data_IF_768945501106
#
_entry.id   IF_768945501106
#
_cell.length_a   1.000
_cell.length_b   1.000
_cell.length_c   1.000
_cell.angle_alpha   90.00
_cell.angle_beta   90.00
_cell.angle_gamma   90.00
#
_symmetry.space_group_name_H-M   'P 1'
#
loop_
_entity.id
_entity.type
_entity.pdbx_description
1 polymer ?
#
# COMPACT_ATOMS: atom_id res chain seq x y z
N UNK A 1 -54.12 68.06 29.56
CA UNK A 1 -53.41 68.21 30.02
C UNK A 1 -52.04 67.54 30.01
N UNK A 2 -50.93 68.01 29.49
CA UNK A 2 -49.46 67.08 28.82
C UNK A 2 -48.65 66.78 29.70
N UNK A 3 -48.82 65.36 30.18
CA UNK A 3 -47.55 65.45 31.51
C UNK A 3 -46.40 65.04 30.61
N UNK A 4 -45.46 66.10 30.96
CA UNK A 4 -44.16 66.11 29.99
C UNK A 4 -43.24 65.40 31.23
N UNK A 5 -42.74 63.99 30.72
CA UNK A 5 -41.58 63.24 31.17
C UNK A 5 -40.13 63.98 31.07
N UNK A 6 -39.84 64.04 32.28
CA UNK A 6 -38.23 65.52 32.47
C UNK A 6 -37.40 64.39 32.00
N UNK A 7 -37.10 64.41 30.79
CA UNK A 7 -35.69 63.13 31.10
C UNK A 7 -34.36 63.41 31.93
N UNK A 8 -34.11 62.82 32.84
CA UNK A 8 -33.22 63.15 33.64
C UNK A 8 -31.80 62.74 32.94
N UNK A 9 -31.03 64.17 32.83
CA UNK A 9 -29.47 63.80 31.88
C UNK A 9 -29.15 63.73 32.75
N UNK A 10 -28.42 63.21 33.61
CA UNK A 10 -27.00 62.62 34.37
C UNK A 10 -25.56 62.28 33.47
N UNK A 11 -24.75 63.10 33.62
CA UNK A 11 -23.67 62.66 33.01
C UNK A 11 -22.57 62.23 33.90
N UNK A 12 -21.60 61.16 32.71
CA UNK A 12 -20.88 60.13 33.39
C UNK A 12 -19.71 60.67 34.44
N UNK A 13 -19.35 59.88 35.55
CA UNK A 13 -17.96 60.58 36.07
C UNK A 13 -16.56 59.86 35.69
N UNK A 14 -16.09 60.24 35.75
CA UNK A 14 -14.55 60.11 35.08
C UNK A 14 -14.23 58.60 36.03
N UNK A 15 -14.52 58.41 36.76
CA UNK A 15 -14.43 57.02 37.81
C UNK A 15 -15.22 55.71 36.95
N UNK A 16 -16.62 56.30 36.60
CA UNK A 16 -17.44 55.13 36.42
C UNK A 16 -16.83 55.06 34.59
N UNK A 17 -16.18 55.71 33.91
CA UNK A 17 -15.49 55.73 32.22
C UNK A 17 -14.37 54.66 32.69
N UNK A 18 -13.28 54.88 33.83
CA UNK A 18 -11.98 53.82 34.02
C UNK A 18 -13.52 52.60 34.71
N UNK A 19 -13.98 52.28 35.48
CA UNK A 19 -14.49 51.50 35.52
C UNK A 19 -14.91 50.24 34.14
N UNK A 20 -15.73 50.89 33.46
CA UNK A 20 -16.45 50.47 31.88
C UNK A 20 -15.14 50.08 31.34
N UNK A 21 -14.01 50.77 31.11
CA UNK A 21 -13.12 50.60 30.27
C UNK A 21 -12.12 49.33 30.81
N UNK A 22 -11.98 49.19 32.06
CA UNK A 22 -11.60 47.95 32.90
C UNK A 22 -11.76 46.53 32.79
N UNK A 23 -13.54 46.80 32.98
CA UNK A 23 -14.57 45.96 32.61
C UNK A 23 -14.26 45.07 31.51
N UNK A 24 -14.88 46.22 30.58
CA UNK A 24 -14.61 46.18 28.81
C UNK A 24 -13.14 45.01 28.65
N UNK A 25 -12.22 46.03 28.75
CA UNK A 25 -10.84 45.29 28.49
C UNK A 25 -10.52 43.76 28.36
N UNK A 26 -10.86 43.61 30.29
CA UNK A 26 -11.08 42.11 30.83
C UNK A 26 -11.92 41.34 29.73
N UNK A 27 -13.24 41.68 29.78
CA UNK A 27 -13.97 40.89 28.84
C UNK A 27 -13.38 41.23 27.12
N UNK A 28 -12.75 41.47 27.05
CA UNK A 28 -11.88 41.13 25.30
C UNK A 28 -11.58 40.49 25.29
N UNK A 29 -9.94 40.71 26.77
CA UNK A 29 -9.24 39.39 26.45
C UNK A 29 -8.99 38.41 26.68
N UNK A 30 -10.55 37.89 27.92
CA UNK A 30 -11.26 36.86 27.75
C UNK A 30 -11.46 36.29 26.57
N UNK A 31 -12.31 37.27 25.47
CA UNK A 31 -12.98 36.63 24.49
C UNK A 31 -12.06 36.00 23.47
N UNK A 32 -10.90 36.97 23.25
CA UNK A 32 -9.57 36.94 22.50
C UNK A 32 -9.09 35.40 22.92
N UNK A 33 -8.61 35.45 23.86
CA UNK A 33 -8.12 34.03 24.38
C UNK A 33 -8.76 32.57 24.10
N UNK A 34 -10.29 32.81 24.60
CA UNK A 34 -11.24 31.83 23.58
C UNK A 34 -11.19 31.84 22.25
N UNK A 35 -11.31 33.00 21.73
CA UNK A 35 -11.30 32.82 20.10
C UNK A 35 -10.18 32.23 19.36
N UNK A 36 -8.91 32.62 19.96
CA UNK A 36 -7.41 31.72 20.03
C UNK A 36 -7.53 30.27 19.74
N UNK A 37 -8.17 29.60 21.14
CA UNK A 37 -8.05 28.43 21.54
C UNK A 37 -9.13 27.40 20.81
N UNK A 38 -10.09 28.43 20.18
CA UNK A 38 -11.09 27.53 19.61
C UNK A 38 -10.66 27.63 18.33
N UNK A 39 -9.71 28.42 17.63
CA UNK A 39 -9.19 28.67 16.06
C UNK A 39 -8.22 27.83 16.05
N UNK A 40 -7.44 27.50 17.46
CA UNK A 40 -6.31 26.30 17.02
C UNK A 40 -7.07 25.13 17.10
N UNK A 41 -7.78 24.83 18.07
CA UNK A 41 -8.87 23.37 17.98
C UNK A 41 -9.40 23.09 16.77
N UNK A 42 -9.50 23.85 16.19
CA UNK A 42 -10.64 24.02 14.82
C UNK A 42 -9.48 23.67 13.62
N UNK A 43 -8.63 24.22 13.72
CA UNK A 43 -6.97 23.83 12.49
C UNK A 43 -6.73 22.46 12.73
N UNK A 44 -6.24 21.86 14.42
CA UNK A 44 -6.06 20.31 14.47
C UNK A 44 -6.75 20.05 13.73
N UNK A 45 -8.38 19.62 14.70
CA UNK A 45 -9.48 18.96 14.12
C UNK A 45 -9.39 18.75 12.65
N UNK A 46 -9.36 19.73 11.76
CA UNK A 46 -9.63 19.82 10.33
C UNK A 46 -8.01 18.83 9.91
N UNK A 47 -7.43 19.13 10.40
CA UNK A 47 -5.58 18.33 9.83
C UNK A 47 -6.27 16.65 10.13
N UNK A 48 -6.07 16.74 11.40
CA UNK A 48 -6.63 15.10 11.71
C UNK A 48 -7.94 14.88 11.27
N UNK A 49 -8.99 15.07 10.37
CA UNK A 49 -10.14 14.78 9.49
C UNK A 49 -9.46 14.48 8.43
N UNK A 50 -8.54 15.60 7.86
CA UNK A 50 -8.21 15.66 6.27
C UNK A 50 -7.54 14.42 6.36
N UNK A 51 -6.47 13.99 6.81
CA UNK A 51 -5.42 13.00 7.47
C UNK A 51 -6.39 11.29 7.39
N UNK A 52 -7.24 11.49 7.67
CA UNK A 52 -8.51 10.33 8.01
C UNK A 52 -9.43 9.90 6.87
N UNK A 53 -9.65 11.43 5.91
CA UNK A 53 -10.41 11.02 5.28
C UNK A 53 -9.84 10.29 3.81
N UNK A 54 -8.66 11.41 3.69
CA UNK A 54 -7.36 10.79 2.63
C UNK A 54 -7.17 8.91 2.53
N UNK A 55 -6.76 8.98 3.61
CA UNK A 55 -6.65 7.29 3.52
C UNK A 55 -7.53 6.40 3.65
N UNK A 56 -8.41 6.82 4.36
CA UNK A 56 -10.35 5.77 3.96
C UNK A 56 -10.43 5.10 2.29
N UNK A 57 -10.88 6.13 1.81
CA UNK A 57 -10.31 5.99 0.33
C UNK A 57 -9.25 5.08 -0.12
N UNK A 58 -7.80 5.27 0.36
CA UNK A 58 -6.68 4.42 -0.23
C UNK A 58 -6.86 3.02 0.51
N UNK A 59 -7.59 2.67 1.85
CA UNK A 59 -7.36 1.91 2.38
C UNK A 59 -8.30 0.86 1.91
N UNK A 60 -9.75 1.35 0.87
CA UNK A 60 -10.26 0.60 0.62
C UNK A 60 -10.04 -0.03 -0.83
N UNK A 61 -9.08 0.94 -1.14
CA UNK A 61 -8.84 0.33 -2.80
C UNK A 61 -7.85 -0.93 -2.49
N UNK A 62 -6.74 -0.75 -1.65
CA UNK A 62 -5.68 -1.67 -1.42
C UNK A 62 -6.46 -2.84 -0.88
N UNK A 63 -7.75 -2.75 -0.12
CA UNK A 63 -8.92 -3.73 0.58
C UNK A 63 -9.64 -4.50 -0.62
N UNK A 64 -9.87 -3.38 -1.90
CA UNK A 64 -10.42 -3.82 -2.83
C UNK A 64 -9.48 -5.07 -3.58
N UNK A 65 -8.48 -4.15 -3.90
CA UNK A 65 -7.25 -5.28 -5.07
C UNK A 65 -7.04 -6.48 -4.06
N UNK A 66 -6.25 -6.69 -2.78
CA UNK A 66 -6.17 -7.78 -2.61
C UNK A 66 -7.20 -8.79 -2.81
N UNK A 67 -7.90 -8.40 -2.27
CA UNK A 67 -9.25 -8.95 -2.18
C UNK A 67 -9.48 -9.86 -3.79
N UNK A 68 -8.86 -9.16 -5.27
CA UNK A 68 -9.10 -9.46 -6.49
C UNK A 68 -7.78 -10.11 -6.65
N UNK A 69 -7.02 -10.56 -5.74
CA UNK A 69 -5.28 -11.19 -6.21
C UNK A 69 -5.49 -12.45 -6.76
N UNK A 70 -4.62 -12.66 -7.45
CA UNK A 70 -5.46 -13.90 -8.06
C UNK A 70 -6.28 -13.95 -9.01
N UNK A 71 -7.22 -13.04 -9.40
CA UNK A 71 -8.24 -12.94 -10.23
C UNK A 71 -7.60 -13.73 -11.86
N UNK A 72 -8.19 -14.84 -12.27
CA UNK A 72 -7.85 -15.49 -14.05
C UNK A 72 -5.96 -15.67 -13.84
N UNK A 73 -5.75 -15.44 -12.76
CA UNK A 73 -3.62 -15.81 -13.08
C UNK A 73 -3.42 -17.34 -12.01
N UNK A 74 -2.63 -17.76 -12.22
CA UNK A 74 -2.12 -18.88 -10.85
C UNK A 74 -1.67 -18.43 -9.61
N UNK A 75 -2.27 -19.00 -8.66
CA UNK A 75 -2.29 -18.86 -7.10
C UNK A 75 -1.15 -18.40 -7.03
N UNK A 76 -0.09 -19.19 -7.49
CA UNK A 76 1.66 -19.08 -7.17
C UNK A 76 1.38 -17.14 -7.41
N UNK A 77 1.41 -16.58 -8.12
CA UNK A 77 1.91 -15.32 -8.38
C UNK A 77 0.16 -14.13 -7.99
N UNK A 78 -0.38 -14.49 -7.36
CA UNK A 78 -1.67 -13.72 -6.86
C UNK A 78 -0.86 -12.05 -5.83
N UNK A 79 0.22 -12.48 -4.96
CA UNK A 79 0.76 -11.68 -3.98
C UNK A 79 1.87 -11.76 -3.77
N UNK A 80 2.70 -10.79 -3.24
CA UNK A 80 4.14 -10.51 -3.61
C UNK A 80 4.81 -9.66 -2.35
N UNK A 81 5.55 -9.40 -1.50
CA UNK A 81 6.17 -8.49 -0.97
C UNK A 81 7.51 -8.19 -0.64
N UNK A 82 7.68 -7.11 -0.40
CA UNK A 82 8.83 -6.49 0.48
C UNK A 82 8.62 -5.91 1.56
N UNK A 83 9.36 -7.19 3.09
CA UNK A 83 8.93 -6.88 4.41
C UNK A 83 10.65 -6.44 4.64
N UNK A 84 10.36 -5.64 4.90
CA UNK A 84 11.53 -4.72 5.97
C UNK A 84 11.24 -4.66 7.82
N UNK A 85 11.49 -4.79 8.28
CA UNK A 85 11.98 -4.84 9.68
C UNK A 85 12.35 -3.07 10.13
N UNK A 86 13.03 -2.28 9.21
CA UNK A 86 13.36 -0.79 9.24
C UNK A 86 13.15 0.17 8.15
N UNK A 87 12.19 -0.31 7.63
CA UNK A 87 11.74 0.63 6.26
C UNK A 87 9.86 -0.10 6.34
N UNK A 88 9.40 1.17 5.43
CA UNK A 88 8.20 0.68 5.04
C UNK A 88 8.38 -0.32 3.96
N UNK A 89 7.36 -1.80 4.44
CA UNK A 89 6.47 -2.68 3.45
C UNK A 89 6.64 -2.63 2.06
N UNK A 90 6.75 -2.92 1.17
CA UNK A 90 5.86 -3.10 -0.22
C UNK A 90 5.24 -4.14 -0.73
N UNK A 91 3.89 -4.08 -1.10
CA UNK A 91 3.28 -5.05 -1.74
C UNK A 91 2.96 -4.89 -2.77
N UNK A 92 2.77 -5.84 -3.89
CA UNK A 92 2.56 -6.29 -5.33
C UNK A 92 1.22 -7.67 -5.13
N UNK A 93 0.81 -6.59 -5.84
CA UNK A 93 -0.92 -7.30 -6.13
C UNK A 93 -0.90 -7.71 -7.84
N UNK A 94 -1.52 -8.75 -7.77
CA UNK A 94 -1.67 -9.23 -9.27
C UNK A 94 -3.00 -8.14 -9.39
N UNK A 95 -2.57 -7.54 -10.81
CA UNK A 95 -3.55 -6.37 -11.37
C UNK A 95 -4.44 -7.46 -11.97
N UNK A 96 -5.97 -6.62 -12.28
CA UNK A 96 -6.92 -7.42 -13.35
C UNK A 96 -7.45 -6.40 -14.08
N UNK A 97 -7.21 -5.30 -14.42
CA UNK A 97 -7.25 -4.16 -15.47
C UNK A 97 -6.86 -4.81 -17.26
N UNK A 98 -5.58 -5.35 -17.11
CA UNK A 98 -5.34 -6.37 -18.20
C UNK A 98 -5.46 -7.23 -18.37
N UNK A 99 -6.10 -7.63 -17.53
CA UNK A 99 -6.85 -9.49 -17.54
C UNK A 99 -8.47 -9.35 -17.93
N UNK A 100 -8.92 -9.01 -19.12
CA UNK A 100 -10.49 -8.65 -19.19
C UNK A 100 -10.70 -9.99 -20.23
N UNK A 101 -10.60 -11.27 -20.15
CA UNK A 101 -10.44 -12.04 -21.00
C UNK A 101 -11.57 -11.83 -22.17
N UNK A 102 -11.73 -12.00 -23.44
CA UNK A 102 -12.32 -12.53 -24.45
C UNK A 102 -12.99 -14.20 -24.39
N UNK A 103 -12.23 -14.58 -23.21
CA UNK A 103 -12.84 -16.40 -23.12
C UNK A 103 -12.65 -16.61 -21.44
N UNK A 104 -13.68 -16.48 -20.92
CA UNK A 104 -13.53 -16.79 -19.25
C UNK A 104 -13.13 -18.00 -19.18
N UNK A 105 -13.20 -18.94 -19.88
CA UNK A 105 -12.73 -21.01 -20.16
C UNK A 105 -10.99 -20.84 -20.24
N UNK A 106 -10.45 -19.60 -20.55
CA UNK A 106 -9.30 -20.00 -20.74
C UNK A 106 -8.12 -20.29 -19.66
N UNK A 107 -8.40 -20.95 -18.62
CA UNK A 107 -7.24 -20.94 -17.45
C UNK A 107 -6.65 -19.88 -17.50
N UNK A 108 -5.56 -20.37 -16.26
CA UNK A 108 -4.48 -19.39 -15.75
C UNK A 108 -3.95 -18.40 -17.01
N UNK A 109 -4.17 -17.18 -16.94
CA UNK A 109 -3.60 -16.14 -17.66
C UNK A 109 -1.92 -15.78 -16.98
N UNK A 110 -1.32 -15.52 -18.25
CA UNK A 110 -0.42 -14.47 -17.54
C UNK A 110 0.52 -14.73 -18.78
N UNK A 111 1.89 -14.13 -19.22
CA UNK A 111 2.78 -13.91 -20.05
C UNK A 111 4.09 -14.84 -19.52
N UNK A 112 4.27 -16.11 -20.57
CA UNK A 112 4.99 -17.26 -20.02
C UNK A 112 6.43 -16.71 -21.11
N UNK A 113 7.62 -17.24 -20.20
CA UNK A 113 8.92 -17.25 -20.67
C UNK A 113 9.19 -17.68 -22.19
N UNK A 114 9.65 -17.48 -23.05
CA UNK A 114 9.71 -18.26 -24.43
C UNK A 114 10.49 -19.56 -23.90
N UNK A 115 10.42 -20.68 -25.01
CA UNK A 115 10.91 -21.76 -24.72
C UNK A 115 12.33 -21.49 -24.55
N UNK A 116 13.04 -21.09 -25.43
CA UNK A 116 14.34 -20.66 -25.51
C UNK A 116 15.40 -20.51 -24.33
N UNK A 117 14.19 -19.93 -23.08
CA UNK A 117 14.88 -19.03 -21.83
C UNK A 117 14.60 -19.81 -20.53
N UNK A 118 15.16 -20.54 -19.89
CA UNK A 118 14.95 -20.93 -18.49
C UNK A 118 15.07 -19.87 -17.03
N UNK A 119 14.25 -20.16 -16.30
CA UNK A 119 14.71 -19.34 -15.40
C UNK A 119 15.93 -19.85 -14.52
N UNK A 120 16.68 -19.25 -13.90
CA UNK A 120 17.74 -19.12 -12.98
C UNK A 120 17.89 -19.08 -11.74
N UNK A 121 18.60 -19.85 -10.88
CA UNK A 121 18.01 -19.16 -9.50
C UNK A 121 19.15 -18.34 -8.90
N UNK A 122 19.99 -18.04 -9.81
CA UNK A 122 20.91 -16.89 -9.15
C UNK A 122 20.38 -14.94 -9.48
N UNK A 123 19.21 -15.17 -9.98
CA UNK A 123 18.66 -14.13 -10.41
C UNK A 123 18.00 -13.47 -9.32
N UNK A 124 18.42 -12.42 -8.29
CA UNK A 124 18.09 -12.52 -6.91
C UNK A 124 18.00 -11.27 -7.03
N UNK A 125 17.21 -10.18 -5.90
CA UNK A 125 17.32 -8.84 -5.44
C UNK A 125 18.78 -8.13 -5.97
N UNK A 126 18.56 -7.33 -6.97
CA UNK A 126 19.75 -6.40 -6.91
C UNK A 126 20.96 -7.32 -7.93
N UNK A 127 20.72 -8.40 -8.35
CA UNK A 127 21.58 -9.02 -9.23
C UNK A 127 20.77 -10.01 -10.09
N UNK A 128 20.92 -9.87 -11.47
CA UNK A 128 21.41 -8.57 -11.93
C UNK A 128 20.18 -7.37 -11.31
N UNK A 129 20.91 -6.37 -11.46
CA UNK A 129 20.59 -4.66 -11.36
C UNK A 129 19.10 -4.73 -12.46
N UNK A 130 18.79 -4.94 -13.29
CA UNK A 130 17.70 -5.04 -14.40
C UNK A 130 17.98 -6.32 -15.10
N UNK A 131 17.07 -7.12 -15.55
CA UNK A 131 16.78 -8.63 -16.04
C UNK A 131 16.15 -8.53 -17.61
N UNK A 132 16.16 -8.63 -18.54
CA UNK A 132 15.33 -8.88 -19.97
C UNK A 132 14.78 -10.24 -19.77
N UNK A 133 14.11 -10.56 -20.09
CA UNK A 133 13.26 -11.48 -20.22
C UNK A 133 12.54 -11.67 -21.69
N UNK A 134 12.79 -12.74 -22.26
CA UNK A 134 12.25 -13.07 -23.38
C UNK A 134 10.62 -13.59 -23.13
N UNK A 135 9.76 -13.29 -23.52
CA UNK A 135 8.41 -13.93 -23.67
C UNK A 135 8.46 -14.92 -24.74
N UNK A 136 7.35 -15.46 -24.65
CA UNK A 136 6.16 -16.28 -25.64
C UNK A 136 5.36 -15.30 -26.25
N UNK A 137 5.17 -14.72 -27.19
CA UNK A 137 4.44 -13.95 -27.85
C UNK A 137 2.81 -14.16 -28.21
N UNK A 138 2.32 -16.06 -28.00
CA UNK A 138 1.72 -16.26 -27.78
C UNK A 138 0.58 -15.98 -26.41
N UNK A 139 1.44 -15.51 -25.46
CA UNK A 139 0.91 -15.62 -24.13
C UNK A 139 1.12 -14.12 -24.00
N UNK A 140 1.62 -12.97 -24.32
CA UNK A 140 1.85 -11.55 -23.68
C UNK A 140 0.73 -10.98 -24.13
N UNK A 141 -0.39 -11.01 -24.88
CA UNK A 141 -1.92 -10.69 -24.83
C UNK A 141 -2.33 -11.70 -23.88
N UNK A 142 -2.51 -10.70 -22.92
CA UNK A 142 -3.57 -11.37 -21.53
C UNK A 142 -5.02 -11.53 -21.90
N UNK A 143 -5.37 -10.95 -22.57
CA UNK A 143 -6.82 -10.40 -22.48
C UNK A 143 -7.34 -11.31 -23.86
N UNK A 144 -6.66 -11.83 -25.04
CA UNK A 144 -6.96 -12.43 -26.07
C UNK A 144 -7.58 -11.42 -26.76
N UNK A 145 -7.64 -10.30 -26.77
CA UNK A 145 -8.39 -9.45 -27.77
C UNK A 145 -7.86 -8.90 -28.99
N UNK A 146 -6.25 -9.73 -29.40
CA UNK A 146 -5.97 -9.49 -30.06
C UNK A 146 -4.57 -7.94 -30.55
N UNK A 147 -4.66 -7.13 -28.68
CA UNK A 147 -4.44 -5.20 -28.57
C UNK A 147 -3.95 -5.79 -27.00
N UNK A 148 -2.68 -4.79 -27.05
CA UNK A 148 -2.26 -4.64 -25.75
C UNK A 148 -2.76 -3.48 -25.00
N UNK A 149 -2.82 -3.88 -23.90
CA UNK A 149 -3.67 -3.00 -22.92
C UNK A 149 -2.56 -1.06 -22.49
N UNK A 150 -1.61 -1.41 -22.27
CA UNK A 150 -0.58 -0.27 -21.65
C UNK A 150 0.20 0.24 -22.92
N UNK A 151 0.15 1.24 -23.17
CA UNK A 151 0.99 2.82 -24.20
C UNK A 151 1.87 3.00 -23.15
N UNK A 152 3.20 2.60 -23.59
CA UNK A 152 4.42 3.14 -22.90
C UNK A 152 5.06 3.91 -23.12
N UNK A 153 4.87 4.05 -25.01
CA UNK A 153 5.60 4.97 -25.12
C UNK A 153 5.18 6.58 -25.71
N UNK A 154 3.68 6.70 -24.95
CA UNK A 154 3.63 7.52 -25.17
C UNK A 154 2.73 7.79 -27.03
N UNK A 155 2.88 7.13 -27.91
CA UNK A 155 2.61 7.26 -29.33
C UNK A 155 0.92 6.99 -29.32
N UNK A 156 0.06 6.72 -28.90
CA UNK A 156 -1.34 6.30 -28.28
C UNK A 156 -1.92 4.76 -29.30
N UNK A 157 -0.54 3.96 -29.02
CA UNK A 157 -0.90 2.70 -29.25
C UNK A 157 -0.48 1.62 -28.16
N UNK A 158 -1.44 0.75 -27.57
CA UNK A 158 -0.76 -0.37 -26.73
C UNK A 158 0.36 -1.17 -27.19
N UNK A 159 1.30 -1.63 -26.97
CA UNK A 159 2.65 -2.44 -27.23
C UNK A 159 2.65 -3.46 -25.91
N UNK A 160 2.23 -3.54 -24.71
CA UNK A 160 2.34 -4.69 -23.66
C UNK A 160 1.18 -4.79 -22.79
N UNK A 161 0.74 -5.85 -21.66
CA UNK A 161 0.18 -5.91 -21.33
C UNK A 161 0.99 -5.53 -19.86
N UNK A 162 1.74 -5.12 -19.38
CA UNK A 162 3.00 -5.04 -18.36
C UNK A 162 3.12 -3.02 -18.81
N UNK A 163 2.68 -2.62 -17.65
CA UNK A 163 3.03 -1.32 -17.43
C UNK A 163 4.36 -1.02 -17.00
N UNK A 164 5.27 0.59 -17.58
CA UNK A 164 6.78 0.49 -17.39
C UNK A 164 6.22 1.45 -15.60
N UNK A 165 7.17 1.06 -15.20
CA UNK A 165 7.17 1.29 -13.68
C UNK A 165 6.26 1.19 -13.24
N UNK A 166 5.33 -0.05 -13.36
CA UNK A 166 4.17 -1.20 -12.47
C UNK A 166 4.64 -2.11 -11.53
N UNK A 167 4.37 -2.77 -11.28
CA UNK A 167 4.97 -3.59 -10.51
C UNK A 167 4.62 -5.60 -11.45
N UNK A 168 5.52 -6.42 -11.21
CA UNK A 168 5.33 -7.45 -11.87
C UNK A 168 5.33 -8.74 -10.71
N UNK A 169 4.49 -9.64 -10.95
CA UNK A 169 4.92 -11.05 -10.02
C UNK A 169 5.57 -12.28 -11.36
N UNK A 170 5.95 -13.40 -10.69
CA UNK A 170 6.53 -14.13 -11.24
C UNK A 170 6.78 -15.25 -10.74
N UNK A 171 5.73 -16.48 -11.31
CA UNK A 171 6.02 -17.89 -10.57
C UNK A 171 6.14 -18.91 -10.99
N UNK A 172 6.42 -20.21 -10.59
CA UNK A 172 6.50 -21.20 -11.69
C UNK A 172 5.01 -21.69 -11.33
N UNK A 173 4.54 -22.24 -12.47
CA UNK A 173 2.78 -22.80 -12.21
C UNK A 173 3.36 -23.90 -12.32
N UNK A 174 4.15 -24.94 -12.63
CA UNK A 174 4.07 -26.15 -12.46
C UNK A 174 5.01 -26.68 -10.95
N UNK A 175 5.57 -25.77 -10.76
CA UNK A 175 6.08 -25.49 -9.23
C UNK A 175 6.10 -24.75 -8.18
N UNK A 176 4.93 -24.28 -7.86
CA UNK A 176 4.53 -23.39 -6.76
C UNK A 176 5.79 -23.23 -5.66
N UNK A 177 5.94 -24.29 -5.32
CA UNK A 177 7.14 -24.41 -4.12
C UNK A 177 8.13 -24.21 -3.88
N UNK A 178 8.40 -23.56 -5.51
CA UNK A 178 9.77 -23.01 -5.23
C UNK A 178 9.76 -21.26 -5.26
N UNK A 179 8.52 -21.41 -5.03
CA UNK A 179 8.56 -19.21 -4.43
C UNK A 179 8.01 -18.81 -5.46
N UNK A 180 7.78 -17.12 -5.05
CA UNK A 180 7.17 -16.13 -6.16
C UNK A 180 8.45 -15.44 -6.32
N UNK A 181 8.60 -14.28 -7.25
CA UNK A 181 9.86 -13.01 -7.48
C UNK A 181 8.61 -12.25 -8.07
N UNK A 182 9.16 -10.58 -7.16
CA UNK A 182 8.05 -9.51 -8.39
C UNK A 182 9.11 -8.61 -8.01
N UNK A 183 9.22 -7.20 -8.48
CA UNK A 183 9.52 -5.96 -8.50
C UNK A 183 8.72 -4.99 -9.41
N UNK A 184 9.96 -4.31 -10.29
CA UNK A 184 9.51 -3.00 -11.31
C UNK A 184 9.76 -3.49 -12.74
N UNK A 185 9.08 -3.12 -13.33
CA UNK A 185 9.09 -3.10 -15.04
C UNK A 185 9.89 -1.97 -15.16
N UNK A 186 10.69 -2.30 -16.21
CA UNK A 186 11.90 -0.74 -16.62
C UNK A 186 11.37 -0.82 -18.02
N UNK A 187 10.99 -1.96 -18.87
CA UNK A 187 10.85 -1.84 -20.52
C UNK A 187 9.53 -2.74 -20.74
N UNK A 188 8.55 -2.59 -21.56
CA UNK A 188 7.65 -3.98 -22.01
C UNK A 188 7.23 -3.91 -23.33
N UNK A 189 7.22 -4.91 -24.36
CA UNK A 189 6.68 -5.10 -25.87
C UNK A 189 6.59 -6.26 -25.31
N UNK A 190 5.88 -6.13 -26.66
CA UNK A 190 5.02 -7.85 -26.99
C UNK A 190 5.77 -9.06 -27.00
N UNK A 191 7.08 -9.18 -27.16
CA UNK A 191 8.13 -10.44 -26.60
C UNK A 191 8.99 -10.55 -25.58
N UNK A 192 9.01 -9.20 -25.24
CA UNK A 192 10.16 -9.00 -24.31
C UNK A 192 9.65 -7.70 -23.47
N UNK A 193 10.41 -8.12 -21.79
CA UNK A 193 10.22 -7.50 -20.48
C UNK A 193 11.64 -7.37 -19.96
N UNK A 194 11.76 -5.83 -19.59
CA UNK A 194 12.60 -5.70 -18.68
C UNK A 194 12.12 -5.41 -17.40
N UNK A 195 13.00 -6.33 -16.09
CA UNK A 195 12.46 -5.96 -15.32
C UNK A 195 13.64 -5.39 -13.90
N UNK A 196 13.53 -5.03 -12.91
CA UNK A 196 14.05 -4.92 -11.79
C UNK A 196 13.33 -6.03 -10.54
N UNK A 197 13.86 -6.90 -10.08
CA UNK A 197 13.99 -7.38 -9.05
C UNK A 197 13.63 -7.18 -7.65
N UNK A 198 12.78 -6.80 -6.84
CA UNK A 198 12.86 -6.27 -5.40
C UNK A 198 12.50 -6.93 -4.43
N UNK A 199 11.86 -8.02 -4.82
CA UNK A 199 11.51 -9.51 -3.89
C UNK A 199 11.96 -10.09 -4.14
N UNK A 200 11.64 -12.01 -3.59
CA UNK A 200 11.52 -13.57 -3.86
C UNK A 200 13.05 -13.90 -4.70
N UNK A 201 12.62 -15.11 -4.77
CA UNK A 201 14.02 -15.91 -5.58
C UNK A 201 13.18 -17.01 -5.98
N UNK A 202 13.09 -17.56 -7.36
CA UNK A 202 12.61 -19.30 -7.40
C UNK A 202 13.93 -20.03 -6.92
N UNK A 203 13.66 -20.97 -5.99
CA UNK A 203 14.17 -22.24 -5.98
C UNK A 203 14.65 -23.34 -7.46
N UNK A 204 16.20 -23.86 -7.16
CA UNK A 204 16.35 -24.43 -8.25
C UNK A 204 15.47 -25.91 -8.46
N UNK A 205 15.09 -25.97 -9.29
CA UNK A 205 14.14 -27.28 -9.57
C UNK A 205 15.23 -28.63 -9.02
N UNK A 206 14.23 -29.26 -8.31
CA UNK A 206 14.61 -31.09 -7.47
C UNK A 206 14.25 -32.26 -9.16
N UNK A 207 15.06 -33.07 -8.45
CA UNK A 207 14.43 -34.39 -9.77
C UNK A 207 13.05 -34.78 -9.44
N UNK A 208 12.62 -34.36 -8.44
CA UNK A 208 10.79 -34.47 -8.48
C UNK A 208 9.74 -33.62 -9.23
N UNK A 209 10.47 -32.52 -9.62
CA UNK A 209 10.09 -31.40 -10.12
C UNK A 209 9.19 -31.94 -11.28
N UNK A 210 8.17 -30.96 -12.07
CA UNK A 210 7.78 -30.82 -13.60
C UNK A 210 8.50 -29.93 -14.03
N UNK A 211 8.27 -30.33 -15.55
CA UNK A 211 8.91 -29.48 -16.57
C UNK A 211 9.04 -27.74 -15.78
N UNK A 212 9.45 -26.77 -15.53
CA UNK A 212 9.59 -25.47 -15.67
C UNK A 212 8.71 -24.51 -16.26
N UNK A 213 7.30 -24.27 -15.98
CA UNK A 213 6.56 -23.14 -16.41
C UNK A 213 6.48 -21.67 -15.75
N UNK A 214 7.14 -20.97 -16.15
CA UNK A 214 7.48 -19.58 -15.61
C UNK A 214 6.30 -18.70 -16.16
N UNK A 215 5.40 -18.48 -15.24
CA UNK A 215 4.23 -17.40 -15.60
C UNK A 215 4.83 -15.49 -15.28
N UNK A 216 4.36 -14.97 -15.96
CA UNK A 216 4.79 -13.46 -15.24
C UNK A 216 3.02 -12.90 -15.18
N UNK A 217 3.10 -12.25 -14.21
CA UNK A 217 1.40 -10.96 -14.52
C UNK A 217 1.80 -9.99 -13.88
N UNK A 218 1.06 -8.58 -14.69
CA UNK A 218 1.08 -7.13 -14.40
C UNK A 218 0.62 -7.55 -12.96
N UNK A 219 1.36 -6.36 -12.07
CA UNK A 219 1.38 -6.08 -10.71
C UNK A 219 0.95 -4.37 -9.78
N UNK A 220 -0.15 -4.27 -9.45
CA UNK A 220 0.08 -3.17 -8.16
C UNK A 220 1.30 -3.37 -7.51
N UNK A 221 1.75 -2.15 -7.66
CA UNK A 221 2.82 -1.95 -6.92
C UNK A 221 2.96 -0.94 -5.57
N UNK A 222 2.63 -1.13 -4.51
CA UNK A 222 2.49 -0.32 -3.31
C UNK A 222 3.31 -0.01 -2.29
N UNK A 223 3.78 1.18 -2.57
CA UNK A 223 4.89 1.66 -1.68
C UNK A 223 4.91 2.76 -0.69
N UNK A 224 5.50 3.19 0.39
CA UNK A 224 5.50 4.40 1.21
C UNK A 224 6.80 4.90 0.65
N UNK A 225 7.20 6.37 -0.73
CA UNK A 225 8.35 6.61 -1.07
C UNK A 225 9.19 7.81 0.36
N UNK A 226 9.64 7.46 1.41
CA UNK A 226 9.99 8.52 1.81
C UNK A 226 11.09 8.97 1.71
N UNK A 227 11.62 8.96 0.44
CA UNK A 227 12.66 10.28 -0.23
C UNK A 227 12.09 11.70 -0.03
N UNK A 228 10.54 12.21 0.46
CA UNK A 228 9.58 13.13 0.84
C UNK A 228 10.02 13.95 1.59
N UNK A 229 9.64 14.75 2.40
CA UNK A 229 9.42 15.04 3.70
C UNK A 229 8.58 14.58 4.24
N UNK A 230 7.72 14.74 3.48
CA UNK A 230 6.70 13.83 4.23
C UNK A 230 6.06 12.33 3.33
N UNK A 231 6.31 11.18 3.92
CA UNK A 231 6.20 10.13 3.17
C UNK A 231 4.95 9.61 2.47
N UNK A 232 4.92 9.51 1.08
CA UNK A 232 3.69 9.38 0.16
C UNK A 232 3.70 8.30 -0.34
N UNK A 233 2.67 7.77 -0.31
CA UNK A 233 1.79 6.48 -0.64
C UNK A 233 1.53 6.73 -2.10
N UNK A 234 2.49 5.44 -2.60
CA UNK A 234 2.02 5.59 -4.38
C UNK A 234 1.85 4.06 -4.53
N UNK A 235 0.89 4.03 -5.90
CA UNK A 235 0.81 2.56 -6.48
C UNK A 235 1.33 3.18 -8.01
N UNK A 236 2.41 2.41 -8.56
CA UNK A 236 3.10 1.85 -9.73
C UNK A 236 3.51 3.61 -10.21
N UNK A 237 4.03 4.11 -8.79
CA UNK A 237 4.89 5.62 -8.56
C UNK A 237 4.01 6.42 -8.80
N UNK A 238 2.06 6.27 -9.01
CA UNK A 238 1.63 7.80 -8.96
C UNK A 238 0.79 7.85 -7.77
N UNK A 239 0.77 9.25 -6.82
CA UNK A 239 0.82 9.56 -5.84
C UNK A 239 -0.98 8.93 -5.23
N UNK A 240 -1.02 8.33 -4.44
CA UNK A 240 -2.29 8.43 -3.62
C UNK A 240 -2.67 8.57 -2.38
N UNK A 241 -1.76 9.12 -1.33
CA UNK A 241 -2.08 9.90 -0.53
C UNK A 241 -0.57 10.39 -0.17
N UNK A 242 -0.54 11.43 0.99
CA UNK A 242 0.42 11.84 1.13
C UNK A 242 0.37 11.88 3.08
N UNK A 243 1.44 11.96 3.78
CA UNK A 243 1.59 11.87 5.16
C UNK A 243 1.50 10.99 5.75
N UNK A 244 2.18 9.72 4.98
CA UNK A 244 2.04 8.46 5.39
C UNK A 244 3.44 8.23 5.85
N UNK A 245 3.39 7.82 7.22
CA UNK A 245 4.77 7.77 7.66
C UNK A 245 5.11 6.12 7.60
N UNK A 246 4.33 4.88 7.49
CA UNK A 246 4.42 3.78 7.39
C UNK A 246 3.10 2.62 7.29
N UNK A 247 3.64 1.83 6.04
CA UNK A 247 2.84 0.77 5.59
C UNK A 247 4.02 -0.53 5.66
N UNK A 248 2.87 -1.11 6.93
CA UNK A 248 3.52 -2.64 6.93
C UNK A 248 2.55 -3.78 6.62
N UNK A 249 3.22 -4.71 6.14
CA UNK A 249 2.31 -6.03 5.53
C UNK A 249 2.30 -7.24 6.54
N UNK A 250 1.60 -7.88 7.00
CA UNK A 250 1.33 -9.04 7.53
C UNK A 250 1.18 -9.91 6.79
N UNK A 251 1.25 -11.15 6.85
CA UNK A 251 0.77 -12.88 5.66
C UNK A 251 0.25 -13.68 6.72
N UNK A 252 -0.96 -14.51 6.57
CA UNK A 252 -1.06 -15.47 7.59
C UNK A 252 -1.36 -16.66 6.49
N UNK A 253 -0.91 -17.84 6.55
CA UNK A 253 -0.63 -18.82 5.60
C UNK A 253 -1.22 -19.82 6.52
N UNK A 254 -1.78 -21.44 5.57
CA UNK A 254 -2.36 -22.51 6.14
C UNK A 254 -1.27 -23.50 5.59
N UNK A 255 -0.78 -23.80 6.56
CA UNK A 255 0.62 -24.55 5.08
C UNK A 255 0.67 -26.12 5.47
N UNK A 256 -0.48 -26.54 6.40
CA UNK A 256 -0.87 -27.74 6.60
C UNK A 256 -2.06 -28.27 6.40
N UNK A 257 -2.78 -27.04 5.76
CA UNK A 257 -4.15 -27.12 5.24
C UNK A 257 -5.16 -27.89 6.77
N UNK A 258 -5.02 -27.48 7.70
CA UNK A 258 -5.59 -27.41 8.72
C UNK A 258 -6.83 -26.73 9.09
N UNK A 259 -6.86 -25.71 7.82
CA UNK A 259 -8.30 -24.48 8.60
C UNK A 259 -7.91 -23.67 8.91
N UNK A 260 -6.68 -23.73 10.08
CA UNK A 260 -6.12 -22.98 10.99
C UNK A 260 -4.84 -22.20 10.45
N UNK A 261 -4.92 -20.71 11.20
CA UNK A 261 -3.56 -20.08 11.46
C UNK A 261 -2.84 -20.44 12.49
N UNK A 262 -1.39 -20.86 12.25
CA UNK A 262 -0.48 -21.65 13.46
C UNK A 262 0.56 -20.85 14.00
N UNK A 263 0.65 -19.77 14.62
CA UNK A 263 2.02 -18.95 15.25
C UNK A 263 2.76 -19.62 15.33
N UNK A 264 2.36 -21.36 16.13
CA UNK A 264 3.41 -22.13 16.24
C UNK A 264 4.28 -22.51 15.21
N UNK A 265 3.46 -22.65 14.31
CA UNK A 265 3.92 -23.37 12.99
C UNK A 265 4.41 -21.85 11.84
N UNK A 266 4.81 -21.25 12.30
CA UNK A 266 5.77 -19.56 11.99
C UNK A 266 4.69 -19.01 10.64
N UNK A 267 3.30 -19.59 10.87
CA UNK A 267 2.76 -18.91 9.50
C UNK A 267 1.92 -18.01 9.10
N UNK A 268 2.48 -16.97 10.52
CA UNK A 268 2.54 -15.29 10.62
C UNK A 268 3.66 -14.77 9.93
N UNK A 269 4.50 -15.00 9.10
CA UNK A 269 5.41 -14.10 8.86
C UNK A 269 5.09 -12.44 8.63
N UNK A 270 5.69 -11.39 9.35
CA UNK A 270 5.54 -10.06 9.09
C UNK A 270 5.03 -9.51 10.31
N UNK A 271 4.10 -10.28 11.17
CA UNK A 271 3.60 -9.90 12.17
C UNK A 271 4.61 -9.59 13.44
N UNK A 272 4.24 -8.86 14.60
CA UNK A 272 4.99 -8.78 15.31
C UNK A 272 5.18 -10.09 16.08
N UNK A 273 6.94 -9.87 16.29
CA UNK A 273 7.64 -11.07 17.14
C UNK A 273 7.59 -12.39 15.99
N UNK A 274 6.91 -12.26 14.75
CA UNK A 274 6.90 -13.24 13.65
C UNK A 274 8.31 -12.95 12.52
N UNK A 275 8.98 -14.27 11.89
CA UNK A 275 9.67 -14.33 10.84
C UNK A 275 9.39 -13.05 10.15
N UNK A 276 10.43 -12.29 9.02
CA UNK A 276 10.66 -11.71 8.26
C UNK A 276 9.92 -12.50 7.25
N UNK A 277 8.89 -11.84 6.31
CA UNK A 277 8.32 -12.21 5.16
C UNK A 277 8.88 -12.72 4.23
N UNK A 278 9.31 -13.69 3.44
CA UNK A 278 10.16 -13.75 1.98
C UNK A 278 9.50 -14.05 0.80
N UNK A 279 8.67 -13.50 -0.38
CA UNK A 279 8.38 -14.41 -1.16
C UNK A 279 8.84 -15.93 -1.84
N UNK A 280 9.98 -15.99 -1.07
CA UNK A 280 10.93 -17.20 -1.93
C UNK A 280 10.59 -18.30 -0.90
N UNK A 281 9.90 -17.88 0.27
CA UNK A 281 9.54 -19.06 0.77
C UNK A 281 8.52 -19.59 1.04
N UNK A 282 7.50 -19.10 0.23
CA UNK A 282 5.99 -19.02 0.76
C UNK A 282 5.58 -19.52 -0.90
N UNK A 283 4.33 -19.92 -0.46
CA UNK A 283 3.56 -20.46 -1.73
C UNK A 283 2.02 -19.60 -1.48
N UNK A 284 1.94 -19.34 -2.57
CA UNK A 284 0.45 -18.12 -1.89
C UNK A 284 -0.92 -19.23 -2.21
N UNK A 285 -0.45 -20.43 -2.31
CA UNK A 285 -1.54 -21.53 -2.32
C UNK A 285 -2.02 -21.56 -1.13
N UNK A 286 -1.59 -21.55 -0.32
CA UNK A 286 -1.80 -21.87 1.07
C UNK A 286 -2.61 -19.99 1.78
N UNK A 287 -1.92 -19.11 0.96
CA UNK A 287 -2.06 -17.90 1.67
C UNK A 287 -3.59 -18.06 1.95
N UNK A 288 -3.97 -17.74 3.23
CA UNK A 288 -5.51 -17.26 3.76
C UNK A 288 -5.65 -15.68 3.84
N UNK A 289 -4.78 -15.34 4.44
CA UNK A 289 -4.98 -13.16 4.79
C UNK A 289 -3.72 -12.98 4.95
N UNK A 290 -4.23 -11.25 4.14
CA UNK A 290 -2.94 -10.56 4.02
C UNK A 290 -3.82 -9.37 5.34
N UNK A 291 -2.70 -8.97 5.95
CA UNK A 291 -2.96 -7.77 6.89
C UNK A 291 -2.39 -6.12 6.54
N UNK A 292 -2.96 -5.26 6.25
CA UNK A 292 -2.17 -4.05 6.06
C UNK A 292 -1.93 -3.60 7.13
N UNK A 293 -1.33 -2.92 7.62
CA UNK A 293 -1.54 -1.33 8.28
C UNK A 293 -0.76 0.08 7.45
N UNK A 294 -1.53 1.06 7.64
CA UNK A 294 -1.19 2.37 7.38
C UNK A 294 -1.05 3.53 8.89
N UNK A 295 0.50 3.73 9.16
CA UNK A 295 0.52 5.38 10.17
C UNK A 295 0.53 6.34 9.24
N UNK A 296 -0.58 7.37 9.36
CA UNK A 296 -0.86 8.51 9.54
C UNK A 296 -0.59 9.47 9.87
N UNK A 297 0.22 10.40 9.63
CA UNK A 297 0.46 11.80 10.69
C UNK A 297 -0.34 13.00 9.90
N UNK A 298 -0.90 13.71 10.68
CA UNK A 298 -0.85 15.19 10.22
C UNK A 298 0.10 16.38 9.33
N UNK A 299 -0.55 16.83 8.55
CA UNK A 299 0.46 18.04 7.63
C UNK A 299 1.61 18.85 8.19
N UNK A 300 0.60 18.95 9.65
CA UNK A 300 2.17 19.86 10.15
C UNK A 300 2.05 19.24 11.60
N UNK A 301 2.90 20.06 12.64
CA UNK A 301 3.13 19.85 14.14
C UNK A 301 2.22 20.57 14.66
N UNK A 302 1.49 20.42 15.67
CA UNK A 302 1.07 21.06 16.73
C UNK A 302 1.59 21.63 17.85
N UNK A 303 2.08 22.82 17.80
CA UNK A 303 2.81 23.58 18.81
C UNK A 303 2.78 23.39 20.11
N UNK A 304 1.45 22.81 20.45
CA UNK A 304 0.95 22.89 22.24
C UNK A 304 0.75 21.43 22.48
N UNK A 305 1.12 20.35 21.10
CA UNK A 305 1.45 18.68 21.39
C UNK A 305 2.95 18.82 21.72
N UNK A 306 3.78 18.49 22.59
CA UNK A 306 4.52 18.08 23.32
C UNK A 306 4.90 16.69 23.25
N UNK A 307 3.96 15.89 22.74
CA UNK A 307 4.15 14.47 22.44
C UNK A 307 4.25 14.06 20.93
N UNK A 308 3.86 12.85 20.13
CA UNK A 308 3.89 12.28 19.28
C UNK A 308 5.07 12.09 18.86
N UNK A 309 5.35 10.50 18.46
CA UNK A 309 6.41 9.22 18.17
C UNK A 309 5.89 9.08 17.48
N UNK A 310 7.09 8.03 16.09
CA UNK A 310 6.84 6.99 15.14
C UNK A 310 5.96 6.24 16.17
N UNK A 311 5.14 5.58 15.64
CA UNK A 311 4.39 3.99 15.44
C UNK A 311 4.52 2.75 15.26
N UNK A 312 5.68 2.25 15.67
CA UNK A 312 5.87 1.11 15.17
C UNK A 312 4.60 0.11 15.18
N UNK A 313 4.29 -0.77 14.13
CA UNK A 313 3.45 -1.46 14.00
C UNK A 313 4.04 -2.84 13.14
N UNK A 314 3.33 -4.20 13.21
CA UNK A 314 3.96 -5.47 12.80
C UNK A 314 5.46 -5.22 13.33
N UNK A 315 6.10 -5.96 12.32
CA UNK A 315 7.30 -6.61 12.56
C UNK A 315 8.34 -5.30 13.03
N UNK A 316 7.93 -4.07 12.61
CA UNK A 316 8.47 -2.88 12.39
C UNK A 316 9.58 -2.61 13.82
N UNK A 317 10.51 -2.78 13.13
CA UNK A 317 11.54 -2.07 14.32
C UNK A 317 10.88 -0.26 14.64
N UNK A 318 10.72 0.19 15.54
CA UNK A 318 10.67 2.03 15.63
C UNK A 318 12.22 2.57 14.86
N UNK A 319 12.27 3.61 14.71
CA UNK A 319 13.41 4.02 14.67
C UNK A 319 13.34 5.26 15.81
N UNK A 320 14.88 5.33 16.27
CA UNK A 320 15.11 6.32 17.68
C UNK A 320 14.09 7.39 18.17
N UNK A 321 13.15 7.13 19.31
CA UNK A 321 12.14 7.65 19.22
C UNK A 321 12.63 9.18 20.05
N UNK A 322 12.38 9.52 19.02
CA UNK A 322 11.67 11.28 19.64
C UNK A 322 11.01 12.39 19.41
N UNK A 323 10.42 12.72 20.19
CA UNK A 323 8.89 13.16 19.88
C UNK A 323 9.27 14.49 18.73
N UNK A 324 7.74 14.51 18.21
CA UNK A 324 8.01 15.37 16.73
C UNK A 324 6.60 16.05 16.55
N UNK A 325 5.95 15.86 17.57
CA UNK A 325 4.55 16.91 17.63
C UNK A 325 3.25 16.74 16.49
N UNK A 326 3.89 15.44 15.60
CA UNK A 326 3.05 15.00 15.06
C UNK A 326 1.99 14.29 15.77
N UNK A 327 0.48 14.51 15.21
CA UNK A 327 -0.34 13.45 15.80
C UNK A 327 -0.49 12.51 14.44
N UNK A 328 -0.99 10.97 14.75
CA UNK A 328 -0.77 10.11 14.59
C UNK A 328 -2.08 9.28 14.61
N UNK A 329 -2.71 8.28 13.27
CA UNK A 329 -3.63 7.55 13.53
C UNK A 329 -2.92 5.85 12.64
N UNK A 330 -3.37 5.01 13.31
CA UNK A 330 -3.49 3.75 12.50
C UNK A 330 -4.51 2.92 11.76
N UNK A 331 -4.37 3.15 11.07
CA UNK A 331 -5.79 2.09 10.23
C UNK A 331 -4.93 0.86 9.45
N UNK A 332 -5.53 -0.08 10.12
CA UNK A 332 -5.46 -1.55 9.90
C UNK A 332 -6.59 -2.21 8.88
N UNK A 333 -6.31 -3.00 7.85
CA UNK A 333 -7.19 -3.93 7.41
C UNK A 333 -6.84 -5.36 7.40
N UNK A 334 -7.29 -6.44 7.46
CA UNK A 334 -7.16 -7.73 7.31
C UNK A 334 -8.42 -7.75 6.19
N UNK A 335 -7.71 -8.46 5.03
CA UNK A 335 -8.25 -9.13 3.89
C UNK A 335 -7.72 -10.09 2.96
N UNK A 336 -9.19 -11.20 2.66
CA UNK A 336 -8.93 -12.25 2.38
C UNK A 336 -8.78 -12.64 1.08
N UNK A 337 -7.44 -12.61 0.32
CA UNK A 337 -7.67 -12.62 -1.12
C UNK A 337 -9.35 -13.82 -1.39
N UNK A 338 -10.02 -13.66 -2.54
CA UNK A 338 -11.34 -14.24 -3.43
C UNK A 338 -10.25 -15.66 -4.26
N UNK A 339 -9.64 -15.19 -5.05
CA UNK A 339 -8.77 -16.37 -5.77
C UNK A 339 -7.54 -17.19 -5.54
N UNK A 340 -6.95 -17.03 -4.18
CA UNK A 340 -5.63 -17.65 -4.09
C UNK A 340 -5.93 -18.15 -2.55
N UNK A 341 -5.40 -19.10 -2.18
CA UNK A 341 -5.35 -19.98 -0.38
C UNK A 341 -6.41 -20.76 -0.77
N UNK A 342 -6.64 -21.24 -2.22
CA UNK A 342 -7.78 -22.70 -2.46
C UNK A 342 -7.00 -23.96 -3.01
N UNK A 343 -5.97 -24.60 -1.89
CA UNK A 343 -5.69 -25.96 -2.37
C UNK A 343 -6.96 -26.57 -3.06
N UNK A 344 -6.84 -27.11 -4.05
CA UNK A 344 -8.01 -28.08 -4.65
C UNK A 344 -8.97 -27.70 -5.18
N UNK A 345 -9.78 -26.25 -4.70
CA UNK A 345 -10.71 -25.67 -5.81
C UNK A 345 -10.47 -25.50 -7.54
N UNK A 346 -10.90 -26.52 -7.85
CA UNK A 346 -10.96 -26.23 -9.55
C UNK A 346 -12.05 -24.76 -10.24
#
# INVERSE_FOLDING_TARGET
>A
MSQRIQMNRRGFTLIELMLAMTMLSIVVILTLDSLTRQQKSSIVTEQIVEAQQNVRAVSSLIAREIRMAGFMVPNAVGVCGVDSTTAPDQIFVSETEPIVPDDERAGTLGARLAATQGWTATWTVGSPATLTLNLDSSTTDLDGDGTYFYDNDGNGTGEADFRVNGGFILGDLANPHRGSVCGTVSAASSTQITVAILAGQLSALISSDAEEEIVLVPAAHYRVNAGFATGRLERNQDLLAQGIDDLQISYFFDVDDDGVVDSAAAEEPGTSGGATYSAANWDNETLKEVRFSLVVRTRATDLNFDGGSFIAFENRTPPVASTDGFRRRVIVGGVRPRNIGNAGSI
#
